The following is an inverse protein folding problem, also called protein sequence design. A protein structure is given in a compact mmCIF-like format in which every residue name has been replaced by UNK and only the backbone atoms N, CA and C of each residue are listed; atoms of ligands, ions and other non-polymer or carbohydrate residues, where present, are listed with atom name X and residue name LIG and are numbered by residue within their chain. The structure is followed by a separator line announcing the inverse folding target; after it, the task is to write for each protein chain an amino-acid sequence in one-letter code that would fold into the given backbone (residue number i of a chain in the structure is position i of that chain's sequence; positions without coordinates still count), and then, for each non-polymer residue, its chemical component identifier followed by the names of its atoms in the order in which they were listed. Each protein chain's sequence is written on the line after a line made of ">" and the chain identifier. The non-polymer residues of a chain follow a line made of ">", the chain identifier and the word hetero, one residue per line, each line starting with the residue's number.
data_IF_618241368670
#
_entry.id   IF_618241368670
#
_cell.length_a   1.000
_cell.length_b   1.000
_cell.length_c   1.000
_cell.angle_alpha   90.00
_cell.angle_beta   90.00
_cell.angle_gamma   90.00
#
_symmetry.space_group_name_H-M   'P 1'
#
loop_
_entity.id
_entity.type
_entity.pdbx_description
1 polymer ?
#
# COMPACT_ATOMS: atom_id res chain seq x y z
N UNK A 1 -32.98 -56.41 -16.44
CA UNK A 1 -31.55 -56.76 -15.65
C UNK A 1 -31.89 -56.32 -14.13
N UNK A 2 -31.89 -57.21 -13.45
CA UNK A 2 -32.50 -56.21 -12.09
C UNK A 2 -31.02 -56.79 -11.03
N UNK A 3 -30.74 -55.70 -10.55
CA UNK A 3 -29.86 -56.48 -9.46
C UNK A 3 -30.86 -56.91 -8.04
N UNK A 4 -30.52 -58.04 -7.59
CA UNK A 4 -31.24 -58.54 -6.79
C UNK A 4 -30.76 -58.54 -5.17
N UNK A 5 -29.27 -58.28 -5.13
CA UNK A 5 -28.15 -58.01 -4.32
C UNK A 5 -26.84 -57.90 -4.24
N UNK A 6 -26.34 -57.14 -3.13
CA UNK A 6 -25.37 -56.69 -3.14
C UNK A 6 -24.03 -57.41 -1.84
N UNK A 7 -23.07 -57.96 -2.09
CA UNK A 7 -22.91 -58.59 -0.81
C UNK A 7 -21.57 -58.08 -1.03
N UNK A 8 -20.93 -58.20 0.55
CA UNK A 8 -19.48 -57.89 0.91
C UNK A 8 -19.41 -59.20 1.34
N UNK A 9 -18.17 -60.05 0.96
CA UNK A 9 -18.02 -60.96 1.76
C UNK A 9 -16.21 -61.10 1.11
N UNK A 10 -15.38 -62.19 2.13
CA UNK A 10 -14.24 -62.20 1.95
C UNK A 10 -13.81 -63.90 0.96
N UNK A 11 -13.09 -63.88 0.16
CA UNK A 11 -12.95 -64.58 -0.10
C UNK A 11 -11.60 -65.56 -0.33
N UNK A 12 -11.63 -66.93 -0.02
CA UNK A 12 -9.97 -67.19 0.74
C UNK A 12 -9.03 -67.26 0.29
N UNK A 13 -9.00 -66.96 -1.24
CA UNK A 13 -7.94 -66.90 -2.41
C UNK A 13 -8.00 -65.39 -2.92
N UNK A 14 -8.48 -64.70 -2.98
CA UNK A 14 -9.32 -63.47 -3.42
C UNK A 14 -8.97 -62.29 -2.23
N UNK A 15 -9.38 -62.30 -1.31
CA UNK A 15 -9.09 -61.29 -0.40
C UNK A 15 -11.03 -60.96 0.03
N UNK A 16 -11.20 -59.50 0.60
CA UNK A 16 -11.94 -58.84 0.30
C UNK A 16 -12.62 -58.44 -1.16
N UNK A 17 -14.04 -59.35 -1.41
CA UNK A 17 -14.73 -58.90 -2.57
C UNK A 17 -16.46 -58.18 -2.48
N UNK A 18 -15.96 -57.35 -3.49
CA UNK A 18 -18.01 -57.11 -3.84
C UNK A 18 -18.70 -57.99 -5.04
N UNK A 19 -19.37 -58.28 -4.60
CA UNK A 19 -20.46 -59.32 -5.18
C UNK A 19 -21.96 -58.84 -5.43
N UNK A 20 -21.86 -59.04 -6.72
CA UNK A 20 -23.22 -58.16 -7.37
C UNK A 20 -24.15 -59.53 -7.97
N UNK A 21 -25.27 -60.09 -7.22
CA UNK A 21 -26.21 -60.79 -7.84
C UNK A 21 -27.64 -60.09 -9.03
N UNK A 22 -27.19 -60.73 -10.37
CA UNK A 22 -28.24 -60.06 -11.37
C UNK A 22 -28.60 -60.82 -11.66
N UNK A 23 -30.20 -61.22 -11.35
CA UNK A 23 -31.68 -61.90 -12.19
C UNK A 23 -31.10 -61.75 -13.22
N UNK A 24 -31.70 -62.80 -13.99
CA UNK A 24 -32.50 -62.64 -15.36
C UNK A 24 -33.31 -64.16 -15.79
N UNK A 25 -35.01 -62.88 -15.28
CA UNK A 25 -36.08 -63.35 -15.17
C UNK A 25 -36.46 -63.96 -16.29
N UNK A 26 -35.89 -64.12 -17.30
CA UNK A 26 -36.15 -64.49 -18.76
C UNK A 26 -35.69 -65.92 -18.94
N UNK A 27 -34.34 -66.24 -18.24
CA UNK A 27 -34.18 -67.49 -18.01
C UNK A 27 -33.82 -68.33 -17.26
N UNK A 28 -34.44 -67.85 -16.06
CA UNK A 28 -34.20 -68.67 -14.29
C UNK A 28 -32.94 -68.87 -13.97
N UNK A 29 -31.84 -67.67 -14.50
CA UNK A 29 -30.46 -67.80 -14.13
C UNK A 29 -30.17 -66.21 -13.24
N UNK A 30 -29.16 -66.78 -12.34
CA UNK A 30 -28.76 -65.59 -11.99
C UNK A 30 -27.14 -65.84 -12.41
N UNK A 31 -26.71 -63.84 -12.93
CA UNK A 31 -24.85 -63.92 -12.59
C UNK A 31 -24.58 -63.79 -11.96
N UNK A 32 -23.30 -64.33 -11.22
CA UNK A 32 -22.69 -63.27 -9.76
C UNK A 32 -21.63 -63.03 -10.15
N UNK A 33 -21.67 -61.41 -9.91
CA UNK A 33 -20.32 -60.28 -10.50
C UNK A 33 -19.72 -60.60 -9.45
N UNK A 34 -17.77 -60.66 -9.21
CA UNK A 34 -17.08 -61.05 -8.09
C UNK A 34 -16.12 -59.38 -8.65
N UNK A 35 -15.87 -58.40 -7.36
CA UNK A 35 -14.94 -57.45 -7.65
C UNK A 35 -14.17 -57.64 -6.62
N UNK A 36 -12.44 -57.51 -6.71
CA UNK A 36 -11.71 -57.45 -5.43
C UNK A 36 -12.07 -56.04 -4.81
N UNK A 37 -12.22 -56.04 -3.38
CA UNK A 37 -12.42 -54.46 -2.89
C UNK A 37 -11.30 -53.27 -3.29
N UNK A 38 -10.65 -53.77 -2.90
CA UNK A 38 -8.69 -53.29 -3.18
C UNK A 38 -9.02 -52.51 -4.75
N UNK A 39 -9.35 -53.51 -5.90
CA UNK A 39 -9.56 -52.84 -7.00
C UNK A 39 -10.70 -51.82 -6.94
N UNK A 40 -11.71 -51.90 -6.60
CA UNK A 40 -12.61 -50.66 -6.21
C UNK A 40 -12.08 -49.84 -5.36
N UNK A 41 -10.97 -49.58 -4.49
CA UNK A 41 -11.10 -48.80 -3.42
C UNK A 41 -9.31 -48.09 -3.97
N UNK A 42 -9.38 -48.63 -4.63
CA UNK A 42 -7.41 -48.11 -5.47
C UNK A 42 -7.65 -46.90 -5.88
N UNK A 43 -8.87 -46.60 -6.67
CA UNK A 43 -9.15 -45.61 -7.62
C UNK A 43 -9.56 -44.64 -6.52
N UNK A 44 -10.12 -44.51 -5.78
CA UNK A 44 -10.85 -43.54 -4.13
C UNK A 44 -9.61 -43.57 -3.44
N UNK A 45 -8.46 -44.16 -3.61
CA UNK A 45 -7.13 -43.66 -2.95
C UNK A 45 -6.46 -42.72 -3.55
N UNK A 46 -5.98 -42.91 -4.84
CA UNK A 46 -5.41 -42.14 -5.64
C UNK A 46 -6.39 -40.38 -6.07
N UNK A 47 -7.82 -40.70 -6.18
CA UNK A 47 -8.53 -39.08 -6.09
C UNK A 47 -8.24 -38.78 -5.10
N UNK A 48 -8.54 -39.05 -3.78
CA UNK A 48 -8.28 -38.74 -2.44
C UNK A 48 -6.84 -37.77 -2.23
N UNK A 49 -5.58 -38.10 -2.66
CA UNK A 49 -4.49 -37.90 -2.33
C UNK A 49 -4.41 -36.58 -3.55
N UNK A 50 -4.84 -36.76 -4.51
CA UNK A 50 -4.78 -35.80 -5.54
C UNK A 50 -5.76 -34.51 -5.07
N UNK A 51 -6.94 -34.84 -4.60
CA UNK A 51 -7.48 -33.59 -4.13
C UNK A 51 -6.85 -32.92 -2.79
N UNK A 52 -6.19 -33.71 -2.19
CA UNK A 52 -5.81 -33.60 -0.79
C UNK A 52 -4.37 -32.57 -1.22
N UNK A 53 -3.55 -33.04 -2.54
CA UNK A 53 -2.17 -32.53 -3.03
C UNK A 53 -2.64 -30.88 -3.57
N UNK A 54 -3.85 -31.14 -4.43
CA UNK A 54 -4.66 -29.73 -5.50
C UNK A 54 -4.67 -28.81 -4.17
N UNK A 55 -5.92 -29.33 -3.04
CA UNK A 55 -6.07 -28.47 -1.84
C UNK A 55 -5.16 -27.21 -1.21
N UNK A 56 -4.05 -28.12 -0.64
CA UNK A 56 -2.46 -27.95 -0.02
C UNK A 56 -2.04 -27.11 -1.18
N UNK A 57 -1.66 -26.91 -2.41
CA UNK A 57 -1.18 -26.54 -3.69
C UNK A 57 -2.24 -24.91 -3.52
N UNK A 58 -3.73 -24.82 -3.58
CA UNK A 58 -4.53 -23.86 -3.66
C UNK A 58 -3.93 -23.09 -2.05
N UNK A 59 -4.28 -23.48 -1.33
CA UNK A 59 -3.57 -23.12 0.36
C UNK A 59 -2.69 -22.23 0.17
N UNK A 60 -1.45 -22.95 -0.19
CA UNK A 60 -0.17 -22.06 -0.19
C UNK A 60 -0.04 -21.29 -1.56
N UNK A 61 -1.10 -21.07 -2.27
CA UNK A 61 -0.89 -19.94 -3.47
C UNK A 61 -2.03 -18.97 -3.14
N UNK A 62 -3.08 -18.87 -2.34
CA UNK A 62 -3.78 -18.21 -1.40
C UNK A 62 -2.62 -17.52 -0.65
N UNK A 63 -1.93 -18.20 0.20
CA UNK A 63 -1.84 -17.51 1.32
C UNK A 63 -0.34 -16.48 1.24
N UNK A 64 0.45 -17.25 -0.50
CA UNK A 64 1.36 -16.73 -1.29
C UNK A 64 1.04 -15.29 -1.66
N UNK A 65 -0.21 -15.44 -2.12
CA UNK A 65 -1.37 -14.12 -2.93
C UNK A 65 -1.56 -12.96 -1.74
N UNK A 66 -2.20 -13.61 -0.19
CA UNK A 66 -2.20 -12.89 0.26
C UNK A 66 -1.23 -11.91 1.07
N UNK A 67 -0.43 -12.67 1.41
CA UNK A 67 1.18 -12.21 1.51
C UNK A 67 2.26 -10.87 0.56
N UNK A 68 1.91 -11.11 -0.48
CA UNK A 68 2.32 -10.40 -1.18
C UNK A 68 1.71 -8.68 -1.41
N UNK A 69 0.01 -9.27 -1.38
CA UNK A 69 -1.07 -7.65 -1.70
C UNK A 69 -0.41 -7.36 -0.82
N UNK A 70 -0.73 -7.66 0.95
CA UNK A 70 -0.53 -7.16 1.88
C UNK A 70 1.13 -6.28 1.97
N UNK A 71 2.02 -7.18 1.78
CA UNK A 71 3.15 -6.54 1.45
C UNK A 71 3.44 -4.97 0.86
N UNK A 72 2.62 -5.66 -0.67
CA UNK A 72 2.31 -4.09 -1.55
C UNK A 72 1.80 -2.91 -0.58
N UNK A 73 0.39 -3.19 -0.30
CA UNK A 73 -0.38 -2.45 0.52
C UNK A 73 0.30 -1.20 1.89
N UNK A 74 0.53 -2.44 2.80
CA UNK A 74 1.27 -1.95 4.00
C UNK A 74 2.42 -0.97 3.35
N UNK A 75 3.30 -1.62 2.23
CA UNK A 75 4.22 -0.28 2.18
C UNK A 75 4.22 0.72 1.53
N UNK A 76 2.72 0.56 0.63
CA UNK A 76 2.43 1.97 -0.18
C UNK A 76 1.60 2.86 0.96
N UNK A 77 1.00 2.43 1.70
CA UNK A 77 0.65 3.54 2.97
C UNK A 77 1.84 3.91 3.86
N UNK A 78 2.67 3.21 3.83
CA UNK A 78 3.77 3.49 4.79
C UNK A 78 4.60 5.04 4.17
N UNK A 79 5.18 4.42 2.95
CA UNK A 79 5.39 6.20 2.18
C UNK A 79 4.47 7.11 2.40
N UNK A 80 3.36 7.14 1.90
CA UNK A 80 2.47 7.89 2.34
C UNK A 80 2.51 8.54 3.54
N UNK A 81 2.58 8.17 4.50
CA UNK A 81 2.43 8.39 6.12
C UNK A 81 3.95 8.95 6.59
N UNK A 82 5.23 8.49 5.47
CA UNK A 82 6.13 9.48 5.74
C UNK A 82 6.32 10.44 4.55
N UNK A 83 5.33 10.76 3.41
CA UNK A 83 5.38 12.16 2.96
C UNK A 83 4.26 13.26 3.52
N UNK A 84 3.52 12.53 4.50
CA UNK A 84 2.77 13.27 5.47
C UNK A 84 3.51 13.65 6.42
N UNK A 85 4.27 13.16 7.17
CA UNK A 85 4.86 14.08 8.25
C UNK A 85 5.96 14.63 7.68
N UNK A 86 7.10 14.56 6.95
CA UNK A 86 7.76 15.72 5.61
C UNK A 86 6.80 17.09 5.42
N UNK A 87 5.36 16.53 5.26
CA UNK A 87 4.77 17.90 4.97
C UNK A 87 4.46 19.00 6.32
N UNK A 88 3.66 18.03 7.71
CA UNK A 88 3.69 18.53 8.60
C UNK A 88 5.37 19.15 9.44
N UNK A 89 6.06 18.98 9.02
CA UNK A 89 7.75 19.15 9.18
C UNK A 89 8.29 20.50 8.26
N UNK A 90 6.75 21.30 7.52
CA UNK A 90 7.25 22.27 7.03
C UNK A 90 8.20 21.81 5.50
N UNK A 91 8.19 20.83 5.23
CA UNK A 91 8.75 20.18 3.67
C UNK A 91 7.76 19.69 2.54
N UNK A 92 7.86 20.87 1.93
CA UNK A 92 6.63 21.03 0.97
C UNK A 92 7.68 20.21 -0.42
N UNK A 93 9.02 19.71 -0.20
CA UNK A 93 9.55 19.47 -1.53
C UNK A 93 9.54 17.64 -1.53
N UNK A 94 8.90 17.05 -0.40
CA UNK A 94 8.85 15.64 -0.74
C UNK A 94 7.32 15.19 -1.83
N UNK A 95 8.36 14.09 -2.52
CA UNK A 95 7.20 13.27 -3.22
C UNK A 95 7.20 12.36 -2.96
N UNK A 96 5.96 11.43 -3.28
CA UNK A 96 5.61 9.56 -2.72
C UNK A 96 5.32 9.37 -4.13
N UNK A 97 5.86 8.61 -4.46
CA UNK A 97 6.09 7.73 -5.50
C UNK A 97 5.66 6.40 -5.29
N UNK A 98 4.06 6.12 -5.94
CA UNK A 98 3.30 4.82 -5.20
C UNK A 98 3.09 4.59 -7.13
N UNK A 99 3.33 3.75 -7.41
CA UNK A 99 2.67 3.38 -9.04
C UNK A 99 1.76 2.06 -8.39
N UNK A 100 0.27 2.71 -8.61
CA UNK A 100 -0.68 1.85 -7.86
C UNK A 100 -1.93 2.71 -9.58
N UNK A 101 -2.34 1.67 -10.02
CA UNK A 101 -3.81 1.95 -10.68
C UNK A 101 -5.18 1.44 -9.84
N UNK A 102 -4.98 1.61 -8.63
CA UNK A 102 -6.30 1.53 -7.69
C UNK A 102 -6.22 3.24 -7.32
N UNK A 103 -7.19 3.26 -6.06
CA UNK A 103 -7.31 4.31 -4.94
C UNK A 103 -5.91 5.01 -4.43
N UNK A 104 -5.12 4.05 -4.17
CA UNK A 104 -4.24 4.38 -3.49
C UNK A 104 -2.98 5.15 -4.20
N UNK A 105 -2.63 5.00 -5.35
CA UNK A 105 -2.30 5.56 -6.80
C UNK A 105 -2.80 7.47 -6.66
N UNK A 106 -4.13 7.43 -6.83
CA UNK A 106 -5.02 8.59 -7.04
C UNK A 106 -5.04 9.03 -5.67
N UNK A 107 -4.99 8.80 -4.51
CA UNK A 107 -4.69 9.22 -3.59
C UNK A 107 -3.28 9.79 -3.28
N UNK A 108 -2.52 8.95 -3.70
CA UNK A 108 -0.38 9.62 -3.88
C UNK A 108 -0.75 10.66 -4.54
N UNK A 109 -1.28 10.59 -5.78
CA UNK A 109 -1.33 11.91 -6.90
C UNK A 109 -1.93 12.79 -6.59
N UNK A 110 -2.94 12.41 -6.22
CA UNK A 110 -3.48 13.94 -5.19
C UNK A 110 -2.97 14.60 -3.97
N UNK A 111 -2.32 13.71 -2.79
CA UNK A 111 -1.44 14.33 -2.29
C UNK A 111 -0.41 14.97 -2.94
N UNK A 112 0.34 14.80 -3.58
CA UNK A 112 1.14 15.18 -4.31
C UNK A 112 0.97 16.58 -5.08
N UNK A 113 -0.44 16.63 -5.42
CA UNK A 113 -0.91 18.00 -5.92
C UNK A 113 -1.04 18.91 -4.68
N UNK A 114 -1.38 18.50 -3.86
CA UNK A 114 -1.76 19.15 -2.49
C UNK A 114 -0.35 19.81 -1.61
N UNK A 115 0.57 18.84 -2.04
CA UNK A 115 2.02 19.29 -1.58
C UNK A 115 2.52 20.66 -2.60
N UNK A 116 2.07 20.11 -3.80
CA UNK A 116 2.38 21.30 -4.84
C UNK A 116 2.08 22.48 -4.78
N UNK A 117 0.58 22.82 -3.96
CA UNK A 117 -0.20 23.64 -4.42
C UNK A 117 -0.29 24.64 -2.98
N UNK A 118 0.34 23.97 -1.59
CA UNK A 118 1.15 24.19 -0.12
C UNK A 118 2.32 25.16 -0.59
N UNK A 119 2.91 24.43 -1.39
CA UNK A 119 4.45 25.01 -1.56
C UNK A 119 4.23 26.25 -2.25
N UNK A 120 3.42 26.78 -3.59
CA UNK A 120 3.20 27.34 -4.27
C UNK A 120 2.70 28.66 -3.54
N UNK A 121 1.25 28.29 -2.83
CA UNK A 121 0.89 29.04 -1.78
C UNK A 121 1.90 29.58 -0.92
N UNK A 122 2.84 28.72 -0.05
CA UNK A 122 3.88 29.74 0.72
C UNK A 122 4.64 30.65 -0.07
N UNK A 123 5.19 29.99 -1.35
CA UNK A 123 6.11 31.10 -1.96
C UNK A 123 5.03 32.42 -2.11
N UNK A 124 3.97 32.09 -2.61
CA UNK A 124 3.08 33.37 -2.77
C UNK A 124 2.94 34.41 -1.64
N UNK A 125 2.87 33.79 -0.34
CA UNK A 125 2.77 34.50 0.79
C UNK A 125 4.64 35.07 1.07
N UNK A 126 5.48 34.64 0.78
CA UNK A 126 6.94 35.25 1.18
C UNK A 126 6.93 36.51 0.59
N UNK A 127 6.55 36.28 -1.16
CA UNK A 127 6.68 37.43 -1.96
C UNK A 127 5.48 38.60 -1.37
N UNK A 128 4.79 38.19 -1.48
CA UNK A 128 3.81 39.50 -0.41
C UNK A 128 4.38 39.76 0.43
N UNK A 129 4.94 39.07 1.74
CA UNK A 129 5.61 39.60 2.92
C UNK A 129 6.70 40.65 2.45
N UNK A 130 7.77 40.02 1.61
CA UNK A 130 8.58 40.84 1.41
C UNK A 130 8.32 42.39 0.37
N UNK A 131 7.62 41.95 -0.58
CA UNK A 131 6.85 43.59 -0.77
C UNK A 131 6.09 44.34 -0.13
N UNK A 132 5.34 44.14 0.90
CA UNK A 132 5.10 44.88 2.05
C UNK A 132 6.17 45.15 2.94
N UNK A 133 7.07 44.22 3.39
CA UNK A 133 8.01 45.26 3.94
C UNK A 133 8.90 45.92 3.54
N UNK A 134 9.42 46.19 2.13
CA UNK A 134 9.76 47.23 1.16
C UNK A 134 9.22 48.65 1.71
N UNK A 135 7.83 48.15 0.88
CA UNK A 135 6.72 49.47 0.56
C UNK A 135 6.66 49.83 2.36
N UNK A 136 6.62 49.31 3.41
CA UNK A 136 6.68 49.86 5.00
C UNK A 136 8.30 50.75 5.36
N UNK A 137 9.02 50.22 4.41
CA UNK A 137 10.51 50.78 4.65
C UNK A 137 11.01 52.07 3.95
N UNK A 138 10.30 51.90 2.41
CA UNK A 138 10.64 52.84 1.40
C UNK A 138 9.47 53.88 1.55
N UNK A 139 10.10 55.53 1.43
CA UNK A 139 9.30 56.81 1.14
C UNK A 139 8.61 56.37 -0.48
N UNK A 140 7.54 56.78 -0.60
CA UNK A 140 6.56 56.52 -1.60
C UNK A 140 7.55 57.82 -2.87
N UNK A 141 7.70 58.94 -2.70
CA UNK A 141 8.01 60.13 -3.63
C UNK A 141 9.62 60.01 -3.82
N UNK A 142 10.41 59.26 -2.47
CA UNK A 142 11.83 59.21 -3.23
C UNK A 142 12.33 58.09 -3.30
N UNK A 143 12.20 56.80 -3.23
CA UNK A 143 12.16 55.10 -3.08
C UNK A 143 13.60 54.94 -2.07
N UNK A 144 13.39 55.81 -1.35
CA UNK A 144 14.50 55.60 -0.19
C UNK A 144 14.00 54.82 1.04
N UNK A 145 15.00 54.79 2.14
CA UNK A 145 14.52 54.62 3.03
C UNK A 145 13.89 55.85 3.96
N UNK A 146 12.47 55.21 4.32
CA UNK A 146 11.57 56.08 5.31
C UNK A 146 12.49 56.54 6.61
N UNK A 147 11.82 57.59 7.10
CA UNK A 147 12.99 58.08 8.51
C UNK A 147 12.48 57.08 9.79
N UNK A 148 11.59 56.18 9.47
CA UNK A 148 11.10 55.47 10.96
C UNK A 148 12.33 53.97 10.71
N UNK A 149 12.40 53.92 9.42
CA UNK A 149 13.60 52.70 9.14
C UNK A 149 14.90 53.08 9.42
N UNK A 150 15.38 54.40 9.23
CA UNK A 150 16.34 54.89 9.23
C UNK A 150 16.78 55.22 10.88
N UNK A 151 15.97 55.41 11.57
CA UNK A 151 15.77 55.53 13.57
C UNK A 151 16.49 54.23 13.94
N UNK A 152 15.38 53.26 13.69
CA UNK A 152 15.77 51.85 13.51
C UNK A 152 17.05 51.27 13.47
N UNK A 153 17.62 51.75 12.28
CA UNK A 153 19.10 51.41 11.70
C UNK A 153 19.97 52.46 12.49
N UNK A 154 20.01 53.35 12.60
CA UNK A 154 21.05 54.23 13.62
C UNK A 154 20.96 53.45 14.96
N UNK A 155 19.79 53.57 15.37
CA UNK A 155 19.90 52.73 16.87
C UNK A 155 20.32 51.36 16.90
N UNK A 156 20.24 50.40 16.08
CA UNK A 156 20.83 49.31 16.26
C UNK A 156 22.43 49.33 16.06
N UNK A 157 23.00 50.24 15.37
CA UNK A 157 24.43 50.46 14.98
C UNK A 157 25.29 51.54 16.26
N UNK A 158 24.12 52.47 16.81
CA UNK A 158 24.84 53.06 17.99
C UNK A 158 24.96 51.47 19.10
N UNK A 159 23.92 51.15 19.76
CA UNK A 159 24.30 49.67 20.56
C UNK A 159 25.28 48.86 19.65
N UNK A 160 25.23 48.43 19.08
CA UNK A 160 26.61 47.78 17.89
C UNK A 160 27.83 48.34 18.51
N UNK A 161 28.16 49.84 17.93
CA UNK A 161 29.47 50.57 18.51
C UNK A 161 29.53 50.37 19.80
N UNK A 162 28.63 50.57 20.50
CA UNK A 162 28.76 50.69 22.51
C UNK A 162 29.34 49.31 22.50
N UNK A 163 28.58 48.07 22.41
CA UNK A 163 29.16 47.11 22.80
C UNK A 163 30.45 46.35 22.16
N UNK A 164 31.18 46.58 21.42
CA UNK A 164 32.44 46.33 20.88
C UNK A 164 33.44 46.93 20.48
N UNK A 165 33.03 48.42 21.18
CA UNK A 165 33.98 49.77 21.43
C UNK A 165 34.30 50.30 19.80
N UNK A 166 33.28 50.24 19.14
CA UNK A 166 34.49 50.95 17.81
C UNK A 166 33.56 51.98 17.23
N UNK A 167 34.20 52.75 16.46
CA UNK A 167 33.71 54.45 15.79
C UNK A 167 32.95 54.09 14.93
N UNK A 168 31.76 54.96 15.36
CA UNK A 168 30.40 55.49 14.78
C UNK A 168 30.51 56.69 14.31
N UNK A 169 30.25 57.23 12.75
CA UNK A 169 30.06 58.48 11.96
C UNK A 169 29.21 58.35 11.50
N UNK A 170 27.70 59.43 11.55
CA UNK A 170 26.90 59.86 10.51
C UNK A 170 27.31 60.66 9.50
N UNK A 171 27.13 60.42 7.91
CA UNK A 171 27.41 61.24 7.07
C UNK A 171 25.80 61.83 6.53
N UNK A 172 25.20 63.01 6.72
CA UNK A 172 24.11 63.49 6.45
C UNK A 172 24.54 64.27 4.44
N UNK A 173 23.57 64.11 3.34
CA UNK A 173 24.42 64.46 2.10
C UNK A 173 22.47 64.97 1.73
N UNK A 174 22.55 66.58 1.11
CA UNK A 174 21.50 66.97 1.07
C UNK A 174 21.02 66.70 -0.70
#
# INVERSE_FOLDING_TARGET
>A
VNVVATYNYTDEEKGKMLGVLISMPDLSWAVFIQQPYETVYWSLGRMRRLSILVGALSLCFAMLLAFVISKYITRSIAKLIHGVRQVANKNFTVKVDVRSKTEIGELADTFNLMVEKLNFHRKHLEKQQKKLKILARTDALTGLNNHGYFMEKLTHEVQRAVRYGSLLSIMILD
#
